data_IF_547423873994
#
_entry.id   IF_547423873994
#
_cell.length_a   1.000
_cell.length_b   1.000
_cell.length_c   1.000
_cell.angle_alpha   90.00
_cell.angle_beta   90.00
_cell.angle_gamma   90.00
#
_symmetry.space_group_name_H-M   'P 1'
#
loop_
_entity.id
_entity.type
_entity.pdbx_description
1 polymer ?
#
# COMPACT_ATOMS: atom_id res chain seq x y z
N UNK A 1 48.62 7.42 -8.14
CA UNK A 1 48.18 6.66 -6.43
C UNK A 1 47.24 7.89 -5.65
N UNK A 2 45.80 7.59 -6.11
CA UNK A 2 44.67 8.08 -5.57
C UNK A 2 43.49 7.28 -5.53
N UNK A 3 42.84 6.89 -4.28
CA UNK A 3 42.57 5.41 -4.56
C UNK A 3 41.27 6.11 -4.67
N UNK A 4 40.01 5.37 -5.72
CA UNK A 4 38.43 4.89 -5.88
C UNK A 4 38.19 4.21 -4.67
N UNK A 5 37.35 4.96 -3.69
CA UNK A 5 36.39 4.36 -2.99
C UNK A 5 34.80 3.63 -3.53
N UNK A 6 34.56 2.91 -4.05
CA UNK A 6 33.14 2.85 -4.94
C UNK A 6 32.43 2.44 -2.87
N UNK A 7 31.28 2.86 -3.11
CA UNK A 7 30.18 3.03 -1.81
C UNK A 7 29.06 2.07 -2.67
N UNK A 8 29.17 0.95 -2.22
CA UNK A 8 27.94 -0.26 -2.49
C UNK A 8 27.20 0.59 -1.03
N UNK A 9 25.70 1.28 -1.46
CA UNK A 9 24.49 1.49 -0.57
C UNK A 9 23.71 0.28 -0.35
N UNK A 10 23.93 -0.58 0.16
CA UNK A 10 23.23 -1.84 0.47
C UNK A 10 21.97 -1.16 1.61
N UNK A 11 20.58 -0.82 0.69
CA UNK A 11 19.34 -0.30 1.77
C UNK A 11 18.74 -1.74 2.47
N UNK A 12 19.22 -2.31 3.77
CA UNK A 12 18.67 -2.56 4.51
C UNK A 12 17.06 -1.78 4.83
N UNK A 13 15.83 -2.14 4.36
CA UNK A 13 14.66 -1.91 4.31
C UNK A 13 14.26 -2.36 5.73
N UNK A 14 15.04 -1.33 7.12
CA UNK A 14 14.25 -1.92 8.21
C UNK A 14 12.42 -1.29 8.49
N UNK A 15 11.89 -3.35 8.82
CA UNK A 15 10.99 -2.96 9.64
C UNK A 15 11.14 -1.93 10.36
N UNK A 16 10.76 -1.14 10.89
CA UNK A 16 10.58 0.18 12.48
C UNK A 16 10.14 -0.77 12.91
N UNK A 17 10.69 -2.03 13.94
CA UNK A 17 10.03 -2.34 14.89
C UNK A 17 9.44 -1.73 15.98
N UNK A 18 8.13 -2.92 16.22
CA UNK A 18 7.53 -2.69 17.42
C UNK A 18 8.60 -3.13 18.63
N UNK A 19 9.30 -1.97 19.24
CA UNK A 19 10.20 -2.39 20.03
C UNK A 19 9.51 -2.49 22.03
N UNK A 20 9.13 -3.42 22.12
CA UNK A 20 9.14 -4.18 23.46
C UNK A 20 8.63 -5.50 23.82
N UNK A 21 8.17 -6.24 22.49
CA UNK A 21 7.86 -8.00 22.73
C UNK A 21 8.95 -8.60 22.46
N UNK A 22 9.22 -9.69 23.78
CA UNK A 22 10.53 -10.69 23.54
C UNK A 22 9.92 -11.83 22.48
N UNK A 23 11.02 -12.33 21.88
CA UNK A 23 11.14 -13.48 20.92
C UNK A 23 9.77 -13.37 19.76
N UNK A 24 10.41 -13.50 18.51
CA UNK A 24 10.27 -13.56 17.50
C UNK A 24 9.23 -12.28 16.58
N UNK A 25 9.69 -11.66 15.73
CA UNK A 25 8.60 -10.19 15.20
C UNK A 25 7.42 -11.17 14.60
N UNK A 26 6.51 -10.33 15.29
CA UNK A 26 4.81 -11.32 15.34
C UNK A 26 4.34 -10.56 13.78
N UNK A 27 4.07 -11.36 12.80
CA UNK A 27 3.65 -11.34 11.47
C UNK A 27 2.57 -10.80 12.05
N UNK A 28 1.91 -9.49 11.01
CA UNK A 28 0.86 -8.22 10.80
C UNK A 28 0.49 -8.14 9.71
N UNK A 29 -0.85 -7.87 9.78
CA UNK A 29 -1.69 -7.33 8.43
C UNK A 29 -2.38 -6.43 8.78
N UNK A 30 -2.66 -5.50 7.98
CA UNK A 30 -3.87 -4.30 8.04
C UNK A 30 -5.33 -4.62 8.38
N UNK A 31 -6.08 -4.38 8.95
CA UNK A 31 -7.14 -4.66 9.09
C UNK A 31 -7.76 -2.98 8.85
N UNK A 32 -9.06 -3.46 7.60
CA UNK A 32 -9.46 -2.77 7.22
C UNK A 32 -10.80 -2.98 7.78
N UNK A 33 -12.37 -1.92 7.97
CA UNK A 33 -13.62 -2.61 8.63
C UNK A 33 -14.18 -3.01 7.34
N UNK A 34 -14.00 -3.27 6.43
CA UNK A 34 -14.81 -3.74 5.75
C UNK A 34 -14.28 -4.96 5.28
N UNK A 35 -13.11 -5.84 5.86
CA UNK A 35 -12.61 -7.12 5.82
C UNK A 35 -13.62 -7.74 6.62
N UNK A 36 -14.05 -7.22 7.79
CA UNK A 36 -14.68 -8.07 8.87
C UNK A 36 -14.15 -9.89 9.18
N UNK A 37 -12.55 -9.11 9.62
CA UNK A 37 -11.88 -10.20 10.65
C UNK A 37 -11.61 -9.89 11.63
N UNK A 38 -12.13 -11.34 12.24
CA UNK A 38 -12.03 -11.56 13.65
C UNK A 38 -11.35 -12.29 14.41
N UNK A 39 -11.50 -12.29 15.75
CA UNK A 39 -10.74 -12.94 16.56
C UNK A 39 -10.54 -15.02 16.12
N UNK A 40 -9.81 -15.40 16.03
CA UNK A 40 -9.71 -16.93 15.58
C UNK A 40 -9.78 -17.36 14.52
N UNK A 41 -10.18 -16.38 13.56
CA UNK A 41 -10.40 -16.69 12.30
C UNK A 41 -9.10 -17.19 11.43
N UNK A 42 -9.65 -17.84 10.74
CA UNK A 42 -8.01 -18.45 9.77
C UNK A 42 -7.90 -17.07 9.07
N UNK A 43 -6.75 -17.33 8.22
CA UNK A 43 -5.79 -16.14 7.29
C UNK A 43 -5.27 -16.59 5.74
N UNK A 44 -5.56 -16.06 5.11
CA UNK A 44 -4.86 -16.26 3.61
C UNK A 44 -3.65 -15.27 3.54
N UNK A 45 -2.50 -15.60 3.94
CA UNK A 45 -1.34 -14.27 3.77
C UNK A 45 -0.72 -13.51 2.46
N UNK A 46 -1.53 -14.10 1.63
CA UNK A 46 -0.95 -13.61 0.06
C UNK A 46 -1.69 -13.23 -0.21
N UNK A 47 -3.44 -13.61 -0.42
CA UNK A 47 -4.71 -12.60 -0.76
C UNK A 47 -4.87 -11.78 0.34
N UNK A 48 -4.73 -11.59 1.65
CA UNK A 48 -5.09 -10.85 2.78
C UNK A 48 -6.45 -10.88 2.96
N UNK A 49 -7.00 -12.40 2.82
CA UNK A 49 -8.55 -12.44 3.05
C UNK A 49 -8.72 -13.12 4.45
N UNK A 50 -9.52 -12.96 5.29
CA UNK A 50 -9.80 -14.40 6.49
C UNK A 50 -11.06 -15.41 5.81
N UNK A 51 -10.37 -16.48 6.26
CA UNK A 51 -11.11 -17.72 5.20
C UNK A 51 -11.53 -17.98 7.12
N UNK A 52 -12.04 -19.76 7.45
CA UNK A 52 -12.77 -19.96 8.11
C UNK A 52 -12.86 -19.45 9.28
N UNK A 53 -14.11 -18.76 9.81
CA UNK A 53 -14.13 -18.62 10.67
C UNK A 53 -14.25 -19.32 12.36
N UNK A 54 -13.75 -18.77 13.18
CA UNK A 54 -13.62 -19.97 14.24
C UNK A 54 -12.26 -20.74 14.09
N UNK A 55 -11.73 -20.85 13.19
CA UNK A 55 -10.98 -21.76 13.10
C UNK A 55 -10.22 -22.19 14.37
N UNK A 56 -9.97 -20.82 15.37
CA UNK A 56 -8.96 -21.21 16.40
C UNK A 56 -9.83 -20.30 17.34
N UNK A 57 -10.75 -21.54 18.52
CA UNK A 57 -11.18 -20.49 19.61
C UNK A 57 -10.43 -19.54 20.47
N UNK A 58 -10.79 -18.29 20.96
CA UNK A 58 -10.03 -17.68 21.64
C UNK A 58 -10.88 -17.72 22.98
N UNK A 59 -10.55 -18.16 24.25
CA UNK A 59 -10.93 -17.70 25.26
C UNK A 59 -9.75 -16.54 26.34
N UNK A 60 -10.68 -15.47 26.83
CA UNK A 60 -9.71 -14.69 28.01
C UNK A 60 -9.86 -14.80 29.07
N UNK A 61 -8.38 -15.15 29.26
CA UNK A 61 -8.00 -15.56 30.53
C UNK A 61 -8.18 -14.25 31.93
N UNK A 62 -9.16 -14.79 32.88
CA UNK A 62 -9.59 -14.34 33.58
C UNK A 62 -8.65 -13.16 34.48
N UNK A 63 -9.17 -12.60 35.17
CA UNK A 63 -8.05 -11.28 35.49
C UNK A 63 -8.23 -11.50 37.15
N UNK A 64 -6.47 -11.52 37.26
CA UNK A 64 -5.68 -12.41 38.28
C UNK A 64 -4.88 -13.90 38.30
N UNK A 65 -5.47 -14.50 36.92
CA UNK A 65 -5.11 -15.42 36.53
C UNK A 65 -3.84 -15.79 35.78
N UNK A 66 -3.86 -14.45 34.23
CA UNK A 66 -3.08 -14.36 33.28
C UNK A 66 -1.47 -14.17 34.43
N UNK A 67 -0.95 -15.01 34.22
CA UNK A 67 0.61 -14.76 34.82
C UNK A 67 0.95 -14.33 33.22
N UNK A 68 2.61 -13.38 33.06
CA UNK A 68 3.19 -13.20 31.82
C UNK A 68 4.14 -14.91 32.06
N UNK A 69 5.18 -14.95 31.26
CA UNK A 69 6.11 -15.95 31.27
C UNK A 69 7.39 -15.99 32.38
N UNK A 70 7.21 -15.18 33.47
CA UNK A 70 7.75 -15.13 34.50
C UNK A 70 6.80 -15.36 35.80
N UNK A 71 5.25 -15.43 35.69
CA UNK A 71 4.92 -15.97 36.47
C UNK A 71 4.01 -14.87 37.55
N UNK A 72 4.37 -13.33 37.09
CA UNK A 72 3.84 -12.14 37.39
C UNK A 72 2.75 -11.84 36.92
N UNK A 73 1.26 -10.83 37.84
CA UNK A 73 0.31 -10.83 36.82
C UNK A 73 0.25 -9.91 36.35
N UNK A 74 -0.02 -10.27 35.03
CA UNK A 74 0.04 -8.78 34.15
C UNK A 74 -1.08 -7.60 34.15
N UNK A 75 -0.32 -6.64 35.33
CA UNK A 75 -1.30 -5.30 35.01
C UNK A 75 -1.40 -4.94 33.84
N UNK A 76 -2.55 -4.51 33.04
CA UNK A 76 -2.41 -3.54 31.81
C UNK A 76 -1.93 -2.77 32.26
N UNK A 77 -0.82 -2.71 31.01
CA UNK A 77 -0.29 -1.66 30.50
C UNK A 77 -0.84 -0.16 30.05
N UNK A 78 -0.75 0.43 31.35
CA UNK A 78 -1.09 1.83 31.11
C UNK A 78 0.15 2.40 30.71
N UNK A 79 0.38 2.20 29.21
CA UNK A 79 1.46 3.19 28.12
C UNK A 79 0.65 3.82 27.69
N UNK A 80 0.83 4.85 27.17
CA UNK A 80 0.79 6.00 26.42
C UNK A 80 1.21 4.85 24.80
N UNK A 81 0.39 4.32 24.14
CA UNK A 81 0.39 4.01 22.42
C UNK A 81 1.63 4.38 21.75
N UNK A 82 2.77 3.21 21.26
CA UNK A 82 3.52 3.93 20.43
C UNK A 82 2.87 4.96 19.19
N UNK A 83 3.93 6.05 19.40
CA UNK A 83 3.19 7.05 18.43
C UNK A 83 3.92 7.31 17.26
N UNK A 84 3.94 6.94 16.02
CA UNK A 84 4.55 7.72 14.93
C UNK A 84 3.99 8.55 14.00
N UNK A 85 4.61 10.09 13.70
CA UNK A 85 4.42 10.90 12.61
C UNK A 85 5.67 10.90 11.64
N UNK A 86 5.40 10.76 10.53
CA UNK A 86 6.52 11.33 9.42
C UNK A 86 5.58 11.34 8.12
N UNK A 87 6.46 12.47 7.28
CA UNK A 87 6.17 12.88 5.80
C UNK A 87 7.28 12.14 5.04
N UNK A 88 7.27 11.50 4.01
CA UNK A 88 8.65 11.02 3.16
C UNK A 88 7.93 11.25 1.84
N UNK A 89 8.94 11.70 0.81
CA UNK A 89 8.67 11.61 -0.76
C UNK A 89 8.86 9.95 -0.99
N UNK A 90 7.85 9.82 -1.80
CA UNK A 90 7.27 8.52 -2.62
C UNK A 90 7.38 8.72 -4.03
N UNK A 91 8.65 7.99 -4.79
CA UNK A 91 9.24 8.40 -5.81
C UNK A 91 9.09 6.43 -6.69
N UNK A 92 8.26 6.14 -6.40
CA UNK A 92 8.05 4.69 -6.52
C UNK A 92 6.48 4.42 -6.68
N UNK A 93 5.89 3.53 -7.59
CA UNK A 93 4.29 2.82 -7.07
C UNK A 93 4.30 1.85 -6.23
N UNK A 94 5.40 1.03 -5.90
CA UNK A 94 5.62 0.18 -5.48
C UNK A 94 5.69 0.21 -3.83
N UNK A 95 6.49 1.68 -3.33
CA UNK A 95 6.65 2.09 -2.30
C UNK A 95 5.25 2.71 -1.89
N UNK A 96 4.43 3.72 -3.05
CA UNK A 96 2.97 3.55 -2.66
C UNK A 96 2.63 2.38 -1.78
N UNK A 97 2.32 1.30 -2.54
CA UNK A 97 1.57 0.80 -2.07
C UNK A 97 2.08 -0.05 -0.58
N UNK A 98 3.48 -0.16 -0.63
CA UNK A 98 3.63 -1.20 0.47
C UNK A 98 3.81 -0.33 1.73
N UNK A 99 3.57 1.49 1.83
CA UNK A 99 3.53 2.37 2.40
C UNK A 99 2.67 2.25 3.01
N UNK A 100 1.17 1.36 2.90
CA UNK A 100 -0.08 1.17 3.22
C UNK A 100 -0.27 -0.53 4.03
N UNK A 101 1.06 -1.26 3.78
CA UNK A 101 1.19 -2.54 4.11
C UNK A 101 -0.17 -3.50 3.45
N UNK A 102 -0.44 -3.07 2.01
CA UNK A 102 -1.17 -4.00 1.12
C UNK A 102 -0.52 -4.91 0.67
N UNK A 103 -1.14 -6.10 0.78
CA UNK A 103 0.17 -7.13 0.01
C UNK A 103 -0.30 -6.50 -2.16
N UNK A 104 0.50 -7.55 -2.83
CA UNK A 104 0.54 -7.12 -3.96
C UNK A 104 -0.81 -8.05 -4.87
N UNK A 105 -0.91 -9.29 -4.32
CA UNK A 105 -2.13 -10.09 -4.69
C UNK A 105 -3.54 -9.63 -4.38
N UNK A 106 -3.89 -8.83 -3.38
CA UNK A 106 -5.16 -8.78 -2.45
C UNK A 106 -5.46 -6.89 -3.64
N UNK A 107 -4.38 -6.02 -3.98
CA UNK A 107 -4.32 -5.07 -4.82
C UNK A 107 -4.56 -5.65 -6.41
N UNK A 108 -3.88 -6.83 -7.19
CA UNK A 108 -4.28 -7.41 -7.86
C UNK A 108 -6.34 -7.94 -8.27
N UNK A 109 -6.03 -8.60 -7.42
CA UNK A 109 -7.80 -9.50 -6.96
C UNK A 109 -8.76 -8.52 -6.99
N UNK A 110 -8.45 -7.53 -6.41
CA UNK A 110 -9.60 -6.24 -5.84
C UNK A 110 -10.83 -6.58 -4.82
N UNK A 111 -9.53 -7.60 -4.05
CA UNK A 111 -10.62 -7.87 -3.05
C UNK A 111 -9.68 -7.79 -1.82
N UNK A 112 -10.62 -7.91 -0.32
CA UNK A 112 -9.94 -7.62 0.58
C UNK A 112 -9.33 -5.94 0.88
N UNK A 113 -8.27 -6.14 1.56
CA UNK A 113 -7.59 -4.63 1.59
C UNK A 113 -7.74 -3.69 0.74
N UNK A 114 -7.37 -4.18 -0.76
CA UNK A 114 -7.81 -3.30 -1.88
C UNK A 114 -9.17 -2.91 -1.98
N UNK A 115 -10.61 -3.40 -1.91
CA UNK A 115 -11.42 -3.21 -1.80
C UNK A 115 -11.80 -1.63 -0.89
N UNK A 116 -11.14 -1.80 -0.07
CA UNK A 116 -11.88 -0.75 1.73
C UNK A 116 -10.40 0.83 1.03
N UNK A 117 -9.89 0.85 0.54
CA UNK A 117 -8.70 1.60 0.09
C UNK A 117 -9.75 2.53 -1.48
N UNK A 118 -10.01 4.13 -1.28
CA UNK A 118 -10.63 4.00 -2.83
C UNK A 118 -9.40 4.09 -3.97
N UNK A 119 -10.18 3.84 -4.90
CA UNK A 119 -9.21 3.35 -6.44
C UNK A 119 -8.48 5.03 -6.85
N UNK A 120 -8.47 6.13 -6.27
CA UNK A 120 -8.28 7.37 -6.64
C UNK A 120 -7.45 7.29 -5.16
N UNK A 121 -6.90 6.28 -4.13
CA UNK A 121 -5.10 6.81 -3.51
C UNK A 121 -4.61 6.11 -3.85
N UNK A 122 -5.10 4.79 -4.97
CA UNK A 122 -4.11 4.17 -5.80
C UNK A 122 -3.95 4.02 -7.09
N UNK A 123 -4.35 5.29 -7.34
CA UNK A 123 -4.48 5.88 -8.96
C UNK A 123 -2.97 5.83 -9.35
N UNK A 124 -2.42 4.85 -10.17
CA UNK A 124 -1.22 4.66 -10.69
C UNK A 124 -1.20 6.06 -12.16
N UNK A 125 -2.10 6.45 -12.69
CA UNK A 125 -1.90 6.98 -13.96
C UNK A 125 -1.76 8.23 -13.05
N UNK A 126 -2.49 8.88 -11.89
CA UNK A 126 -2.31 10.07 -10.95
C UNK A 126 -0.99 9.93 -10.03
N UNK A 127 -0.38 9.17 -10.05
CA UNK A 127 1.13 8.96 -9.27
C UNK A 127 2.25 9.19 -10.42
N UNK A 128 1.73 8.45 -11.57
CA UNK A 128 3.08 8.37 -12.34
C UNK A 128 2.88 9.55 -13.24
N UNK A 129 2.00 10.40 -12.95
CA UNK A 129 1.57 11.92 -13.92
C UNK A 129 2.43 13.37 -12.80
N UNK A 130 2.23 13.02 -11.37
CA UNK A 130 2.88 13.33 -10.92
C UNK A 130 4.21 13.68 -10.63
N UNK A 131 4.87 15.15 -10.71
CA UNK A 131 6.18 15.38 -10.68
C UNK A 131 6.43 15.13 -9.10
N UNK A 132 6.48 15.17 -8.17
CA UNK A 132 6.60 14.84 -7.14
C UNK A 132 5.40 14.77 -6.10
N UNK A 133 5.70 12.70 -5.83
CA UNK A 133 4.29 12.67 -4.45
C UNK A 133 5.09 12.78 -3.06
N UNK A 134 4.10 13.54 -1.87
CA UNK A 134 4.98 13.15 -0.38
C UNK A 134 3.36 12.21 0.37
N UNK A 135 3.88 11.73 1.05
CA UNK A 135 3.12 10.68 1.88
C UNK A 135 3.28 11.17 3.28
N UNK A 136 1.96 11.37 3.84
CA UNK A 136 2.02 11.83 5.42
C UNK A 136 1.53 10.96 6.09
N UNK A 137 1.71 10.35 7.50
CA UNK A 137 1.52 9.53 8.11
C UNK A 137 1.83 9.62 9.32
N UNK A 138 0.41 9.12 10.15
CA UNK A 138 0.37 9.38 11.52
C UNK A 138 -0.07 7.91 12.21
N UNK A 139 0.10 7.44 13.06
CA UNK A 139 0.00 5.79 13.47
C UNK A 139 0.09 5.69 14.93
N UNK A 140 -1.05 5.56 15.18
CA UNK A 140 -0.63 5.50 17.18
C UNK A 140 -1.17 4.00 17.59
N UNK A 141 -0.32 3.29 18.22
CA UNK A 141 -0.69 1.82 18.20
C UNK A 141 -0.67 1.59 19.83
N UNK A 142 -1.84 0.72 20.17
CA UNK A 142 -1.85 0.49 21.70
C UNK A 142 -1.20 -0.74 21.53
N UNK A 143 -0.27 -1.25 23.09
CA UNK A 143 -0.17 -2.07 22.87
C UNK A 143 -0.86 -3.66 22.58
N UNK A 144 -1.09 -4.56 22.29
CA UNK A 144 -1.85 -5.89 22.18
C UNK A 144 -1.79 -6.24 23.52
N UNK A 145 -3.51 -7.01 23.93
CA UNK A 145 -3.23 -7.15 25.65
C UNK A 145 -2.72 -8.93 25.52
N UNK A 146 -1.66 -9.54 26.55
CA UNK A 146 -1.42 -10.71 25.65
C UNK A 146 -2.25 -12.05 27.29
N UNK A 147 -3.42 -11.64 27.33
CA UNK A 147 -4.10 -12.57 27.86
C UNK A 147 -5.57 -13.57 27.14
N UNK A 148 -4.74 -14.31 26.25
CA UNK A 148 -5.76 -14.96 25.42
C UNK A 148 -4.91 -16.52 25.49
N UNK A 149 -5.91 -17.09 25.68
CA UNK A 149 -5.84 -18.70 25.42
C UNK A 149 -6.78 -19.21 23.92
N UNK A 150 -5.66 -20.44 23.37
CA UNK A 150 -6.42 -20.31 21.79
C UNK A 150 -6.46 -22.01 21.90
N UNK A 151 -7.50 -22.41 21.07
CA UNK A 151 -7.88 -23.82 20.82
C UNK A 151 -7.29 -24.49 19.44
N UNK A 152 -7.26 -25.21 18.81
CA UNK A 152 -7.52 -25.15 17.44
C UNK A 152 -8.65 -26.02 17.31
N UNK A 153 -9.91 -25.32 16.31
CA UNK A 153 -10.76 -25.84 16.37
C UNK A 153 -10.90 -26.77 15.00
N UNK A 154 -10.66 -27.93 15.26
CA UNK A 154 -11.07 -29.02 14.13
C UNK A 154 -12.30 -29.24 12.88
N UNK A 155 -12.82 -29.39 11.57
CA UNK A 155 -13.62 -29.83 11.63
C UNK A 155 -13.42 -31.06 10.88
N UNK A 156 -13.69 -32.36 11.44
CA UNK A 156 -13.54 -33.68 11.16
C UNK A 156 -13.84 -34.32 10.15
N UNK A 157 -14.71 -33.51 9.02
CA UNK A 157 -15.53 -33.76 7.98
C UNK A 157 -14.51 -33.12 6.53
N UNK A 158 -13.20 -32.27 6.68
CA UNK A 158 -12.95 -31.93 6.09
C UNK A 158 -11.45 -32.67 5.28
N UNK A 159 -10.74 -32.83 4.55
CA UNK A 159 -9.76 -33.26 3.90
C UNK A 159 -8.59 -32.49 4.45
N UNK A 160 -7.48 -33.17 4.68
CA UNK A 160 -6.36 -31.96 4.43
C UNK A 160 -6.02 -31.35 3.60
N UNK A 161 -6.27 -31.43 2.16
CA UNK A 161 -5.76 -30.83 0.96
C UNK A 161 -7.21 -29.23 1.21
N UNK A 162 -8.33 -29.73 1.63
CA UNK A 162 -9.43 -29.04 1.93
C UNK A 162 -9.25 -27.74 2.58
N UNK A 163 -8.89 -28.29 3.85
CA UNK A 163 -8.45 -27.96 4.90
C UNK A 163 -7.15 -26.78 4.77
N UNK A 164 -6.39 -26.79 3.79
CA UNK A 164 -5.09 -25.79 3.70
C UNK A 164 -5.87 -24.78 2.97
N UNK A 165 -7.14 -25.04 2.33
CA UNK A 165 -7.18 -23.26 1.57
C UNK A 165 -8.42 -23.01 2.83
N UNK A 166 -8.99 -24.06 3.11
CA UNK A 166 -10.54 -23.48 3.97
C UNK A 166 -9.81 -22.43 5.74
N UNK A 167 -8.66 -23.45 5.79
CA UNK A 167 -8.15 -22.81 7.34
C UNK A 167 -7.41 -21.28 6.84
N UNK A 168 -6.55 -21.45 5.49
CA UNK A 168 -5.65 -20.40 5.80
C UNK A 168 -4.28 -20.44 6.02
N UNK A 169 -3.41 -20.15 5.41
CA UNK A 169 -1.75 -20.53 6.42
C UNK A 169 -1.56 -19.85 7.96
N UNK A 170 -2.45 -19.02 7.85
CA UNK A 170 -2.47 -18.30 9.66
C UNK A 170 -3.83 -18.11 9.75
N UNK A 171 -3.63 -18.08 11.35
CA UNK A 171 -4.81 -17.14 11.85
C UNK A 171 -4.70 -15.85 12.86
N UNK A 172 -5.73 -15.13 13.22
CA UNK A 172 -5.94 -14.08 13.62
C UNK A 172 -6.09 -14.26 15.59
N UNK A 173 -4.58 -14.24 15.70
CA UNK A 173 -4.40 -14.05 17.12
C UNK A 173 -4.84 -13.07 18.15
N UNK A 174 -4.79 -11.82 18.26
CA UNK A 174 -4.86 -10.58 18.35
C UNK A 174 -4.94 -9.43 17.48
N UNK A 175 -5.14 -8.14 18.02
CA UNK A 175 -5.12 -6.86 17.04
C UNK A 175 -4.93 -5.97 17.50
N UNK A 176 -3.55 -5.26 16.90
CA UNK A 176 -3.19 -3.77 17.01
C UNK A 176 -4.12 -2.74 17.31
N UNK A 177 -4.79 -2.27 18.21
CA UNK A 177 -5.60 -1.40 18.16
C UNK A 177 -5.10 0.38 18.15
N UNK A 178 -6.08 1.33 17.73
CA UNK A 178 -5.77 2.94 17.62
C UNK A 178 -6.19 3.19 16.70
N UNK A 179 -4.86 4.19 16.40
CA UNK A 179 -5.51 4.76 15.67
C UNK A 179 -4.76 5.53 14.19
N UNK A 180 -4.98 5.15 12.63
CA UNK A 180 -4.14 5.83 11.69
C UNK A 180 -4.64 7.12 10.31
N UNK A 181 -3.57 7.87 10.21
CA UNK A 181 -3.75 8.85 9.34
C UNK A 181 -3.20 9.05 8.42
N UNK A 182 -3.75 8.86 7.15
CA UNK A 182 -2.43 9.24 6.29
C UNK A 182 -3.13 10.04 5.09
N UNK A 183 -1.98 11.29 4.24
CA UNK A 183 -2.18 11.97 3.59
C UNK A 183 -1.26 11.78 1.78
N UNK A 184 -1.52 11.58 0.99
CA UNK A 184 -0.90 11.69 -0.08
C UNK A 184 -1.28 13.03 -0.61
N UNK A 185 0.26 13.53 -1.35
CA UNK A 185 0.17 15.04 -1.30
C UNK A 185 0.50 14.69 -2.76
N UNK A 186 -0.19 14.83 -3.79
CA UNK A 186 0.78 14.67 -5.26
C UNK A 186 0.64 16.46 -5.84
N UNK A 187 2.14 16.49 -6.17
CA UNK A 187 2.29 18.14 -6.74
C UNK A 187 2.47 17.76 -8.27
N UNK A 188 2.22 18.48 -9.07
CA UNK A 188 1.74 18.45 -10.73
C UNK A 188 2.82 19.83 -11.35
N UNK A 189 3.62 19.81 -11.34
CA UNK A 189 4.37 21.32 -12.24
C UNK A 189 3.59 21.59 -12.83
N UNK A 190 3.60 22.67 -13.31
CA UNK A 190 3.06 23.46 -14.20
C UNK A 190 3.64 23.54 -15.55
N UNK A 191 5.01 23.97 -15.40
CA UNK A 191 6.21 24.12 -16.22
C UNK A 191 7.64 23.73 -15.98
N UNK A 192 8.19 23.07 -16.93
CA UNK A 192 9.23 21.93 -16.41
C UNK A 192 10.05 22.56 -15.66
N UNK A 193 10.52 24.16 -16.17
CA UNK A 193 11.28 25.02 -15.98
C UNK A 193 11.60 25.58 -14.40
N UNK A 194 10.34 24.58 -13.99
CA UNK A 194 9.91 25.30 -12.30
C UNK A 194 10.20 23.96 -11.63
N UNK A 195 10.41 22.92 -12.25
CA UNK A 195 10.10 21.77 -11.33
C UNK A 195 11.13 21.67 -10.47
N UNK A 196 12.70 22.12 -10.38
CA UNK A 196 13.72 21.92 -9.51
C UNK A 196 14.04 22.63 -8.43
N UNK A 197 12.97 24.22 -9.21
CA UNK A 197 12.59 25.04 -7.91
C UNK A 197 11.39 24.21 -6.47
N UNK A 198 10.45 23.85 -7.19
CA UNK A 198 9.17 23.16 -6.78
C UNK A 198 9.67 21.79 -5.94
N UNK A 199 10.88 21.26 -6.77
CA UNK A 199 11.28 20.07 -5.84
C UNK A 199 11.99 20.62 -4.82
N UNK A 200 12.63 21.51 -4.84
CA UNK A 200 13.52 21.96 -3.17
C UNK A 200 12.46 22.26 -2.47
N UNK A 201 11.82 23.60 -2.68
CA UNK A 201 10.37 23.61 -1.71
C UNK A 201 9.74 22.25 -1.23
N UNK A 202 9.17 21.39 -2.01
CA UNK A 202 8.27 20.38 -1.59
C UNK A 202 9.50 19.92 -0.47
N UNK A 203 10.41 19.45 -0.37
CA UNK A 203 11.69 18.47 0.27
C UNK A 203 11.77 19.79 1.37
N UNK A 204 12.06 20.75 1.45
CA UNK A 204 12.39 21.84 2.82
C UNK A 204 10.23 21.68 3.38
N UNK A 205 9.50 21.92 2.85
CA UNK A 205 7.76 21.66 3.26
C UNK A 205 7.39 20.41 4.50
N UNK A 206 7.93 19.60 3.65
CA UNK A 206 7.58 18.41 4.33
C UNK A 206 8.35 17.79 5.80
N UNK A 207 10.36 17.95 5.27
CA UNK A 207 11.12 17.69 6.21
C UNK A 207 10.40 18.54 7.61
N UNK A 208 9.79 19.73 7.82
CA UNK A 208 8.98 20.03 8.90
C UNK A 208 7.88 19.84 9.04
N UNK A 209 7.24 18.96 8.23
CA UNK A 209 5.86 18.86 8.53
C UNK A 209 5.20 17.68 9.43
N UNK A 210 6.39 17.06 10.39
CA UNK A 210 6.51 16.49 11.86
C UNK A 210 6.51 17.48 13.29
N UNK A 211 7.01 18.52 12.85
CA UNK A 211 7.39 19.59 14.03
C UNK A 211 6.29 20.01 14.60
N UNK A 212 6.00 19.88 15.83
CA UNK A 212 4.77 20.36 16.78
C UNK A 212 4.89 22.35 16.20
N UNK A 213 3.88 22.41 16.11
CA UNK A 213 3.13 24.23 16.16
C UNK A 213 3.20 24.50 14.34
N UNK A 214 2.62 25.73 14.55
CA UNK A 214 2.52 26.32 13.03
C UNK A 214 3.81 26.19 11.71
N UNK A 215 3.98 25.84 10.46
CA UNK A 215 4.73 26.31 10.20
C UNK A 215 5.75 28.01 9.95
N UNK A 216 6.60 27.43 9.73
CA UNK A 216 8.11 28.39 10.12
C UNK A 216 7.89 29.49 8.86
N UNK A 217 8.26 30.59 8.93
CA UNK A 217 8.42 31.40 7.56
C UNK A 217 8.97 30.98 6.88
N UNK A 218 9.83 30.59 6.79
CA UNK A 218 11.03 30.02 5.66
C UNK A 218 10.10 28.61 4.99
N UNK A 219 9.43 27.50 5.18
CA UNK A 219 8.53 26.93 5.42
C UNK A 219 7.15 27.91 4.44
N UNK A 220 6.53 28.43 4.92
CA UNK A 220 5.49 29.50 4.22
C UNK A 220 5.56 30.05 2.77
N UNK A 221 6.86 30.35 3.04
CA UNK A 221 7.89 30.97 1.52
C UNK A 221 7.91 29.48 0.56
N UNK A 222 8.28 28.23 1.11
CA UNK A 222 8.17 27.09 0.15
C UNK A 222 6.62 26.62 -0.38
N UNK A 223 5.75 26.73 0.91
CA UNK A 223 4.05 26.38 0.13
C UNK A 223 3.81 27.53 -0.52
N UNK A 224 3.74 28.93 -0.54
CA UNK A 224 4.43 29.59 -1.72
C UNK A 224 4.53 29.64 -3.01
N UNK A 225 5.68 29.28 -3.06
CA UNK A 225 6.75 28.42 -4.29
C UNK A 225 5.83 27.39 -4.73
N UNK A 226 5.33 26.66 -3.68
CA UNK A 226 4.61 25.32 -4.64
C UNK A 226 3.23 25.58 -5.27
N UNK A 227 2.41 26.38 -4.86
CA UNK A 227 1.14 26.80 -4.68
C UNK A 227 1.35 27.59 -5.90
N UNK A 228 2.02 28.10 -6.25
CA UNK A 228 2.43 29.44 -7.96
C UNK A 228 2.62 28.84 -8.94
N UNK A 229 3.61 27.69 -8.70
CA UNK A 229 4.23 26.92 -9.81
C UNK A 229 3.94 25.63 -9.90
N UNK A 230 2.56 24.94 -9.51
CA UNK A 230 2.11 23.56 -9.51
C UNK A 230 0.33 23.75 -9.70
N UNK A 231 -0.27 22.62 -9.62
CA UNK A 231 -1.08 21.91 -9.03
C UNK A 231 -0.97 21.07 -8.57
N UNK A 232 -1.68 21.21 -7.17
CA UNK A 232 -1.61 20.36 -6.12
C UNK A 232 -3.00 19.21 -5.95
N UNK A 233 -3.26 18.15 -5.20
CA UNK A 233 -4.17 17.44 -5.30
C UNK A 233 -3.65 16.24 -3.38
N UNK A 234 -5.05 16.23 -3.06
CA UNK A 234 -4.05 16.02 -1.90
C UNK A 234 -5.61 14.42 -1.41
N UNK A 235 -5.11 13.49 -1.43
CA UNK A 235 -6.03 12.27 -0.78
C UNK A 235 -5.99 11.70 0.62
N UNK A 236 -6.63 11.56 0.87
CA UNK A 236 -6.72 11.50 2.40
C UNK A 236 -7.40 10.46 3.18
N UNK A 237 -7.23 9.53 4.13
CA UNK A 237 -7.39 8.35 4.54
C UNK A 237 -7.37 8.53 5.76
N UNK A 238 -8.39 7.90 6.61
CA UNK A 238 -8.35 7.47 8.17
C UNK A 238 -8.66 6.47 8.69
N UNK A 239 -7.57 6.09 9.56
CA UNK A 239 -8.71 4.36 10.60
C UNK A 239 -9.20 5.01 11.75
N UNK A 240 -10.04 4.60 12.48
CA UNK A 240 -9.90 5.44 13.85
C UNK A 240 -11.77 5.79 14.09
N UNK A 241 -11.78 5.93 15.21
CA UNK A 241 -13.16 6.72 15.88
C UNK A 241 -13.43 8.34 15.31
N UNK A 242 -12.10 8.39 15.05
CA UNK A 242 -11.85 9.80 14.87
C UNK A 242 -12.57 10.85 13.19
N UNK A 243 -12.13 9.30 12.84
CA UNK A 243 -12.34 9.23 11.22
C UNK A 243 -14.14 10.20 11.16
N UNK A 244 -14.94 9.97 12.14
CA UNK A 244 -16.61 10.57 11.84
C UNK A 244 -16.48 11.86 12.71
N UNK A 245 -15.66 12.20 13.38
CA UNK A 245 -15.91 13.57 14.59
C UNK A 245 -15.50 14.62 14.14
N UNK A 246 -13.85 14.52 13.47
CA UNK A 246 -12.92 15.41 12.49
C UNK A 246 -13.94 14.78 11.28
N UNK A 247 -15.02 15.67 10.47
CA UNK A 247 -15.12 15.71 9.17
C UNK A 247 -13.96 15.38 8.32
N UNK A 248 -13.11 14.38 8.72
CA UNK A 248 -12.17 13.59 7.82
C UNK A 248 -12.75 12.32 7.16
N UNK A 249 -13.39 12.37 6.28
CA UNK A 249 -13.88 11.06 5.30
C UNK A 249 -12.95 10.16 5.21
N UNK A 250 -14.00 9.45 5.70
CA UNK A 250 -12.96 7.33 6.06
C UNK A 250 -12.65 7.53 4.88
N UNK A 251 -13.04 7.62 3.70
CA UNK A 251 -12.95 7.79 2.06
C UNK A 251 -12.25 9.29 2.09
N UNK A 252 -10.80 8.94 0.68
CA UNK A 252 -10.37 10.29 0.25
C UNK A 252 -11.22 11.23 -0.67
N UNK A 253 -11.20 12.01 0.02
CA UNK A 253 -11.52 13.40 -1.08
C UNK A 253 -10.59 13.64 -1.45
N UNK A 254 -10.82 14.14 -2.58
CA UNK A 254 -9.89 15.24 -3.62
C UNK A 254 -11.19 16.38 -3.04
N UNK A 255 -9.45 16.95 -1.77
CA UNK A 255 -9.89 18.21 -1.99
C UNK A 255 -9.80 19.13 -3.28
N UNK A 256 -10.85 19.70 -4.32
CA UNK A 256 -10.76 20.71 -5.39
C UNK A 256 -11.08 21.89 -4.95
N UNK A 257 -11.12 22.25 -3.88
CA UNK A 257 -11.80 23.27 -3.22
C UNK A 257 -11.00 24.51 -3.96
N UNK A 258 -12.20 25.17 -5.18
CA UNK A 258 -11.34 26.35 -5.87
C UNK A 258 -10.94 27.57 -5.14
N UNK A 259 -11.52 28.23 -4.00
CA UNK A 259 -12.11 28.63 -3.07
C UNK A 259 -10.65 28.95 -2.17
N UNK A 260 -10.06 27.92 -1.98
CA UNK A 260 -8.27 27.80 -0.91
C UNK A 260 -7.03 27.77 -1.83
N UNK A 261 -6.33 28.75 -1.15
CA UNK A 261 -5.02 28.57 -2.16
C UNK A 261 -4.42 27.43 -1.13
N UNK A 262 -3.06 26.60 -2.08
CA UNK A 262 -2.29 25.29 -1.40
C UNK A 262 -1.92 25.47 -0.13
N UNK A 263 -1.12 26.56 0.35
CA UNK A 263 -0.99 26.55 1.68
C UNK A 263 -2.45 26.71 2.63
N UNK A 264 -3.12 26.75 2.72
CA UNK A 264 -4.39 26.79 3.68
C UNK A 264 -4.97 25.87 3.79
N UNK A 265 -4.78 24.56 2.80
CA UNK A 265 -4.58 23.66 2.32
C UNK A 265 -4.03 22.49 3.35
N UNK A 266 -2.73 22.39 3.19
CA UNK A 266 -1.55 22.07 4.08
C UNK A 266 -1.91 22.47 4.81
N UNK A 267 -1.89 23.37 5.54
CA UNK A 267 -1.98 24.22 6.87
C UNK A 267 -3.25 23.14 7.68
N UNK A 268 -4.09 23.11 6.81
CA UNK A 268 -5.25 22.11 7.13
C UNK A 268 -5.39 20.80 7.31
N UNK A 269 -4.50 20.06 6.59
CA UNK A 269 -3.89 18.71 6.82
C UNK A 269 -3.39 18.57 7.87
N UNK A 270 -2.03 19.65 8.41
CA UNK A 270 -1.19 19.49 9.39
C UNK A 270 -2.05 20.09 10.85
N UNK A 271 -3.14 20.92 10.88
CA UNK A 271 -3.81 20.51 11.63
C UNK A 271 -4.54 19.52 11.94
N UNK A 272 -5.10 18.87 10.81
CA UNK A 272 -6.03 17.59 11.28
C UNK A 272 -4.83 16.32 11.57
N UNK A 273 -3.54 16.59 10.89
CA UNK A 273 -2.70 15.98 11.84
C UNK A 273 -1.94 15.94 13.23
N UNK A 274 -1.83 17.03 13.47
CA UNK A 274 -1.73 17.32 14.97
C UNK A 274 -3.05 17.21 15.54
N UNK A 275 -4.20 17.00 15.59
CA UNK A 275 -5.21 17.17 16.02
C UNK A 275 -5.75 15.57 16.19
N UNK A 276 -5.27 14.49 15.46
CA UNK A 276 -5.61 13.12 15.08
C UNK A 276 -4.25 12.99 16.27
N UNK A 277 -2.86 13.07 16.39
CA UNK A 277 -2.18 12.90 17.11
C UNK A 277 -2.11 13.08 18.70
N UNK A 278 -3.15 14.27 18.58
CA UNK A 278 -3.20 14.53 20.51
C UNK A 278 -4.57 14.03 21.13
N UNK A 279 -5.37 13.13 20.07
CA UNK A 279 -6.41 12.79 20.39
C UNK A 279 -6.19 11.13 20.33
N UNK A 280 -4.79 10.56 19.67
CA UNK A 280 -5.24 9.46 19.24
C UNK A 280 -4.87 8.40 20.80
N UNK A 281 -4.45 8.98 21.71
CA UNK A 281 -4.44 8.07 23.10
C UNK A 281 -6.14 6.91 23.09
N UNK A 282 -7.11 8.20 22.81
CA UNK A 282 -8.21 7.24 22.91
C UNK A 282 -9.22 6.54 21.25
N UNK A 283 -8.15 6.08 20.97
CA UNK A 283 -8.48 5.44 19.58
C UNK A 283 -8.34 4.16 19.93
N UNK A 284 -9.59 3.00 19.66
CA UNK A 284 -9.29 1.78 19.83
C UNK A 284 -10.03 1.23 18.59
N UNK A 285 -9.34 1.84 17.57
CA UNK A 285 -10.14 0.99 16.76
C UNK A 285 -8.81 -0.53 16.11
N UNK A 286 -9.50 -1.38 15.39
CA UNK A 286 -8.22 -2.25 14.91
C UNK A 286 -7.37 -1.35 13.85
N UNK A 287 -6.23 -1.90 14.10
CA UNK A 287 -5.40 -1.11 12.94
C UNK A 287 -4.56 -2.13 12.19
N UNK A 288 -4.29 -3.35 12.40
CA UNK A 288 -3.19 -4.58 12.20
C UNK A 288 -4.12 -6.01 12.94
N UNK A 289 -4.52 -6.66 12.19
CA UNK A 289 -4.56 -8.02 13.11
C UNK A 289 -3.19 -9.10 13.10
N UNK A 290 -2.72 -9.55 14.66
CA UNK A 290 -1.68 -10.25 14.73
C UNK A 290 -1.64 -11.50 14.28
N UNK A 291 -1.24 -12.11 13.31
CA UNK A 291 -1.25 -13.51 13.13
C UNK A 291 -0.16 -14.36 14.09
N UNK A 292 -0.88 -15.73 13.91
CA UNK A 292 -0.18 -16.54 14.92
C UNK A 292 -0.49 -18.06 13.23
N UNK A 293 0.70 -18.72 14.07
CA UNK A 293 1.43 -19.90 12.92
C UNK A 293 -0.30 -21.09 13.34
N UNK A 294 -0.66 -22.13 12.97
CA UNK A 294 -1.41 -23.40 13.26
C UNK A 294 -0.20 -24.05 13.96
N UNK A 295 0.71 -24.88 13.63
CA UNK A 295 1.72 -25.41 14.38
C UNK A 295 1.99 -25.36 15.76
N UNK A 296 2.15 -24.08 16.11
CA UNK A 296 2.41 -23.37 17.64
C UNK A 296 1.09 -23.70 18.49
N UNK A 297 -0.17 -24.21 18.05
CA UNK A 297 -0.83 -24.65 18.57
C UNK A 297 -1.20 -26.22 19.36
N UNK A 298 -1.18 -26.24 20.78
CA UNK A 298 -0.75 -27.95 21.33
C UNK A 298 -1.83 -28.48 20.41
N UNK A 299 -3.18 -28.46 20.11
CA UNK A 299 -4.26 -29.40 20.22
C UNK A 299 -4.27 -29.13 18.57
N UNK A 300 -3.14 -29.00 17.40
CA UNK A 300 -3.16 -28.89 16.47
C UNK A 300 -2.80 -29.80 15.67
N UNK A 301 -2.39 -30.85 16.25
CA UNK A 301 -1.36 -32.29 15.69
C UNK A 301 -1.76 -32.85 14.37
N UNK A 302 -0.66 -31.37 14.61
CA UNK A 302 -0.66 -31.42 12.52
C UNK A 302 -1.66 -32.01 11.62
N UNK A 303 -3.12 -31.79 11.68
CA UNK A 303 -4.02 -31.93 10.92
C UNK A 303 -3.88 -31.56 9.42
N UNK A 304 -3.12 -30.82 8.89
CA UNK A 304 -2.83 -30.12 7.92
C UNK A 304 -1.92 -29.56 7.73
N UNK A 305 -0.53 -29.54 6.71
CA UNK A 305 0.36 -28.72 6.39
C UNK A 305 -0.37 -27.49 6.04
N UNK A 306 0.09 -25.72 6.32
CA UNK A 306 -0.09 -24.24 6.39
C UNK A 306 0.40 -24.29 4.88
N UNK A 307 -0.10 -24.08 4.09
CA UNK A 307 1.10 -23.31 2.76
C UNK A 307 1.47 -22.55 2.87
N UNK A 308 2.53 -22.15 2.16
CA UNK A 308 3.65 -21.27 2.18
C UNK A 308 3.22 -20.51 0.95
N UNK A 309 3.37 -19.06 1.29
CA UNK A 309 3.41 -17.92 0.31
C UNK A 309 4.49 -16.87 0.79
N UNK A 310 5.73 -17.34 0.96
CA UNK A 310 6.42 -16.38 1.40
C UNK A 310 7.05 -16.28 -0.28
N UNK A 311 7.39 -17.00 -1.02
CA UNK A 311 8.06 -17.10 -2.41
C UNK A 311 6.99 -16.05 -3.23
N UNK A 312 5.78 -16.60 -3.06
CA UNK A 312 5.02 -15.89 -3.65
C UNK A 312 4.27 -14.61 -3.71
N UNK A 313 4.44 -14.38 -2.03
CA UNK A 313 4.51 -12.62 -2.03
C UNK A 313 5.49 -11.74 -2.32
N UNK A 314 6.77 -12.60 -3.03
CA UNK A 314 7.65 -11.25 -3.09
C UNK A 314 7.78 -11.53 -4.98
N UNK A 315 7.15 -12.68 -5.71
CA UNK A 315 6.75 -12.47 -7.09
C UNK A 315 5.38 -12.04 -7.43
N UNK A 316 4.49 -11.57 -6.06
CA UNK A 316 3.27 -10.88 -7.16
C UNK A 316 3.75 -9.12 -7.47
N UNK A 317 5.16 -8.96 -6.67
CA UNK A 317 5.58 -7.69 -7.16
C UNK A 317 5.38 -7.07 -8.24
N UNK A 318 6.33 -7.67 -8.88
CA UNK A 318 6.48 -7.42 -10.11
C UNK A 318 4.96 -7.81 -11.19
N UNK A 319 4.23 -8.39 -10.79
CA UNK A 319 2.80 -9.27 -11.43
C UNK A 319 2.18 -7.67 -11.17
N UNK A 320 1.86 -7.29 -9.97
CA UNK A 320 1.35 -5.87 -9.42
C UNK A 320 1.80 -4.60 -10.32
N UNK A 321 2.67 -4.40 -10.69
CA UNK A 321 3.41 -3.44 -11.53
C UNK A 321 2.55 -3.31 -12.72
N UNK A 322 2.71 -4.50 -13.72
CA UNK A 322 2.31 -4.40 -15.04
C UNK A 322 1.16 -4.59 -14.96
N UNK A 323 0.45 -5.27 -14.06
CA UNK A 323 -1.24 -5.25 -14.08
C UNK A 323 -1.57 -3.40 -13.74
N UNK A 324 -0.98 -3.18 -12.72
CA UNK A 324 -1.24 -1.28 -12.68
C UNK A 324 -0.77 -0.82 -14.10
N UNK A 325 0.69 -0.97 -14.74
CA UNK A 325 0.67 -0.20 -16.08
C UNK A 325 -0.24 -0.55 -17.23
N UNK A 326 -1.26 -1.36 -17.16
CA UNK A 326 -1.65 -2.01 -17.98
C UNK A 326 -3.48 -1.59 -18.02
N UNK A 327 -3.71 -1.36 -16.89
CA UNK A 327 -4.85 -0.58 -16.17
C UNK A 327 -4.97 0.79 -16.23
N UNK A 328 -3.29 1.31 -15.92
CA UNK A 328 -3.26 2.80 -16.35
C UNK A 328 -3.42 3.11 -18.14
N UNK A 329 -2.94 1.90 -18.60
CA UNK A 329 -3.07 2.04 -19.95
C UNK A 329 -4.43 1.72 -20.79
N UNK A 330 -5.17 1.27 -19.75
CA UNK A 330 -6.72 0.84 -20.21
C UNK A 330 -7.49 2.40 -20.05
N UNK A 331 -7.24 2.86 -18.68
CA UNK A 331 -8.13 3.95 -18.34
C UNK A 331 -7.55 4.97 -19.55
N UNK A 332 -6.69 5.20 -20.06
CA UNK A 332 -6.21 5.88 -21.17
C UNK A 332 -6.89 5.99 -22.57
N UNK A 333 -7.00 4.66 -22.56
CA UNK A 333 -7.87 4.00 -23.91
C UNK A 333 -9.48 4.29 -24.05
N UNK A 334 -9.79 4.67 -22.30
CA UNK A 334 -11.02 4.60 -22.10
C UNK A 334 -11.09 6.22 -22.24
N UNK A 335 -10.48 7.06 -22.11
CA UNK A 335 -10.19 8.71 -22.16
C UNK A 335 -10.06 9.33 -23.84
N UNK A 336 -9.72 8.62 -24.17
CA UNK A 336 -9.37 8.97 -25.95
C UNK A 336 -10.90 8.72 -26.47
N UNK A 337 -11.31 10.02 -26.94
CA UNK A 337 -11.96 9.82 -28.39
C UNK A 337 -11.97 8.93 -29.13
N UNK A 338 -13.28 7.81 -29.48
CA UNK A 338 -12.99 7.14 -30.58
C UNK A 338 -12.85 7.19 -32.03
N UNK A 339 -13.12 8.58 -32.43
CA UNK A 339 -12.63 9.21 -33.78
C UNK A 339 -11.55 9.38 -33.92
N UNK A 340 -10.56 9.16 -32.64
CA UNK A 340 -9.09 9.68 -32.54
C UNK A 340 -8.14 8.70 -32.56
N UNK A 341 -8.69 7.51 -32.87
CA UNK A 341 -7.71 6.28 -33.43
C UNK A 341 -7.86 6.08 -34.96
N UNK A 342 -6.55 5.33 -35.61
CA UNK A 342 -6.66 5.07 -36.68
C UNK A 342 -7.61 3.68 -36.23
N UNK A 343 -8.62 3.93 -37.58
CA UNK A 343 -9.92 2.86 -37.55
C UNK A 343 -11.26 2.89 -36.73
N UNK A 344 -11.16 4.28 -36.24
CA UNK A 344 -12.23 4.77 -35.42
C UNK A 344 -11.99 3.24 -33.87
N UNK A 345 -13.26 2.99 -33.78
CA UNK A 345 -13.47 2.44 -32.69
C UNK A 345 -13.53 1.13 -32.93
N UNK A 346 -12.94 0.18 -33.80
CA UNK A 346 -12.50 -0.93 -33.61
C UNK A 346 -10.88 -1.30 -33.29
N UNK A 347 -10.11 -0.33 -33.96
CA UNK A 347 -9.01 -0.03 -32.83
C UNK A 347 -9.07 0.32 -31.38
N UNK A 348 -9.91 0.95 -31.08
CA UNK A 348 -9.84 1.11 -29.28
C UNK A 348 -10.50 -0.02 -28.53
N UNK A 349 -11.55 -0.63 -29.61
CA UNK A 349 -11.98 -2.13 -28.74
C UNK A 349 -10.92 -3.02 -28.81
N UNK A 350 -10.16 -3.16 -29.66
CA UNK A 350 -8.99 -4.22 -29.86
C UNK A 350 -8.16 -3.74 -29.03
N UNK A 351 -7.05 -2.98 -28.43
CA UNK A 351 -6.50 -2.20 -27.41
C UNK A 351 -7.49 -2.74 -26.46
N UNK A 352 -8.53 -2.35 -26.16
CA UNK A 352 -9.22 -2.59 -24.54
C UNK A 352 -9.43 -3.97 -24.78
N UNK A 353 -9.91 -4.65 -25.07
CA UNK A 353 -9.76 -6.23 -24.78
C UNK A 353 -8.62 -6.64 -24.77
N UNK A 354 -7.66 -6.50 -25.57
CA UNK A 354 -5.81 -6.84 -25.52
C UNK A 354 -5.49 -6.62 -23.75
N UNK A 355 -5.82 -5.25 -23.73
CA UNK A 355 -5.94 -4.74 -21.68
C UNK A 355 -6.41 -5.63 -20.57
N UNK A 356 -7.92 -5.42 -21.03
CA UNK A 356 -8.53 -6.77 -20.41
C UNK A 356 -8.33 -8.29 -20.18
N UNK A 357 -7.95 -8.29 -21.19
CA UNK A 357 -7.33 -10.08 -21.34
C UNK A 357 -6.35 -9.97 -20.18
N UNK A 358 -4.81 -9.42 -20.61
CA UNK A 358 -4.27 -9.30 -19.52
C UNK A 358 -4.47 -9.45 -18.39
N UNK A 359 -5.21 -8.21 -17.70
CA UNK A 359 -5.82 -7.79 -16.49
C UNK A 359 -6.02 -9.23 -15.90
N UNK A 360 -7.31 -9.99 -16.80
CA UNK A 360 -8.05 -11.19 -16.45
C UNK A 360 -6.69 -12.68 -16.25
N UNK A 361 -5.59 -12.51 -16.84
CA UNK A 361 -4.80 -13.28 -16.38
C UNK A 361 -4.12 -13.22 -15.23
N UNK A 362 -3.74 -11.83 -14.66
CA UNK A 362 -3.27 -11.41 -13.37
C UNK A 362 -4.26 -11.86 -12.52
N UNK A 363 -5.42 -11.91 -12.26
CA UNK A 363 -6.45 -12.12 -11.48
C UNK A 363 -6.25 -13.68 -11.40
N UNK A 364 -6.30 -13.92 -12.66
CA UNK A 364 -6.55 -15.58 -12.79
C UNK A 364 -4.81 -16.49 -11.96
N UNK A 365 -3.68 -15.77 -12.15
CA UNK A 365 -2.57 -16.49 -12.15
C UNK A 365 -2.74 -16.05 -10.44
N UNK A 366 -3.14 -14.85 -9.73
CA UNK A 366 -3.37 -14.93 -8.52
C UNK A 366 -4.51 -15.67 -7.53
N UNK A 367 -5.59 -16.41 -8.04
CA UNK A 367 -6.42 -17.47 -8.20
C UNK A 367 -5.40 -18.75 -8.10
N UNK A 368 -4.80 -19.02 -9.08
CA UNK A 368 -3.68 -20.45 -9.04
C UNK A 368 -2.77 -19.98 -8.18
N UNK A 369 -2.39 -19.60 -7.83
CA UNK A 369 -1.13 -19.33 -6.70
C UNK A 369 -1.45 -19.47 -5.29
N UNK A 370 -3.34 -18.74 -5.00
CA UNK A 370 -4.04 -18.83 -3.80
C UNK A 370 -4.08 -20.42 -3.66
N UNK A 371 -4.17 -20.69 -4.64
CA UNK A 371 -4.89 -22.49 -4.61
C UNK A 371 -3.44 -23.55 -4.64
N UNK A 372 -2.20 -22.74 -4.63
CA UNK A 372 -1.18 -23.98 -5.08
C UNK A 372 -0.21 -22.81 -5.38
N UNK A 373 0.94 -22.45 -4.21
CA UNK A 373 1.78 -21.24 -4.23
C UNK A 373 3.48 -21.67 -4.70
N UNK A 374 3.54 -22.80 -5.67
CA UNK A 374 4.48 -23.25 -6.59
C UNK A 374 3.65 -22.44 -7.79
N UNK A 375 2.82 -22.28 -8.56
CA UNK A 375 2.78 -21.72 -9.52
C UNK A 375 2.43 -20.39 -9.60
N UNK A 376 3.53 -19.29 -8.47
CA UNK A 376 4.15 -18.17 -8.32
C UNK A 376 5.07 -17.96 -9.60
N UNK A 377 5.84 -19.76 -9.78
CA UNK A 377 7.26 -19.49 -10.79
C UNK A 377 6.71 -19.58 -12.36
N UNK A 378 5.22 -19.93 -12.25
CA UNK A 378 4.68 -20.61 -14.10
C UNK A 378 4.00 -19.08 -14.75
N UNK A 379 4.31 -17.80 -14.33
CA UNK A 379 4.23 -16.76 -15.19
C UNK A 379 4.17 -16.77 -16.57
N UNK A 380 2.53 -16.77 -17.23
CA UNK A 380 2.48 -16.52 -18.50
C UNK A 380 3.42 -15.30 -18.57
N UNK A 381 4.07 -15.24 -20.23
CA UNK A 381 4.95 -14.47 -21.14
C UNK A 381 3.31 -13.52 -21.72
N UNK A 382 3.86 -11.90 -21.10
CA UNK A 382 2.62 -11.27 -21.58
C UNK A 382 3.84 -9.67 -22.05
N UNK A 383 3.00 -9.24 -22.84
CA UNK A 383 3.98 -8.06 -23.97
C UNK A 383 4.55 -6.79 -22.75
N UNK A 384 5.65 -6.40 -22.91
CA UNK A 384 6.05 -5.44 -22.17
C UNK A 384 5.08 -4.27 -22.09
N UNK A 385 4.57 -3.73 -20.47
CA UNK A 385 3.93 -2.77 -20.46
C UNK A 385 4.17 -1.38 -20.48
N UNK A 386 5.14 -1.10 -21.67
CA UNK A 386 6.08 0.14 -21.90
C UNK A 386 5.46 -0.17 -23.57
N UNK A 387 5.73 -1.40 -24.30
CA UNK A 387 5.92 -1.49 -25.48
C UNK A 387 3.90 -1.36 -25.81
N UNK A 388 3.27 -2.04 -24.83
CA UNK A 388 1.75 -1.94 -25.19
C UNK A 388 1.55 -0.36 -25.35
N UNK A 389 1.79 0.08 -24.41
CA UNK A 389 1.34 2.01 -24.11
C UNK A 389 2.11 2.23 -25.32
N UNK A 390 3.13 2.27 -25.79
CA UNK A 390 4.00 3.09 -26.97
C UNK A 390 2.57 2.57 -28.34
N UNK A 391 2.00 1.37 -28.22
CA UNK A 391 1.21 1.12 -29.55
C UNK A 391 0.23 1.72 -29.16
N UNK A 392 -0.61 1.93 -28.13
CA UNK A 392 -1.86 3.20 -27.92
C UNK A 392 -1.52 4.21 -28.49
N UNK A 393 -0.26 4.84 -28.15
CA UNK A 393 -0.09 6.50 -28.41
C UNK A 393 0.23 6.71 -29.82
N UNK A 394 0.48 5.72 -30.40
CA UNK A 394 1.22 5.14 -31.99
C UNK A 394 -0.37 5.51 -33.04
N UNK A 395 -1.36 4.83 -32.30
CA UNK A 395 -2.48 4.68 -32.95
C UNK A 395 -3.43 5.85 -32.64
N UNK A 396 -3.34 7.26 -32.22
CA UNK A 396 -4.08 8.12 -32.60
C UNK A 396 -3.86 8.68 -34.19
N UNK A 397 -5.12 9.29 -34.83
CA UNK A 397 -4.89 9.97 -36.21
C UNK A 397 -4.67 11.58 -35.18
N UNK A 398 -2.92 11.59 -35.87
CA UNK A 398 -2.49 13.08 -35.40
C UNK A 398 -3.11 14.05 -36.32
N UNK A 399 -4.35 14.89 -35.77
CA UNK A 399 -4.17 16.62 -37.03
C UNK A 399 -2.88 16.92 -36.92
N UNK A 400 -3.00 17.18 -38.12
CA UNK A 400 -1.84 17.62 -39.33
C UNK A 400 -0.82 18.79 -37.84
N UNK A 401 0.44 18.37 -37.96
CA UNK A 401 1.46 19.33 -37.51
C UNK A 401 1.51 20.03 -36.46
N UNK A 402 2.01 19.07 -35.23
CA UNK A 402 3.35 19.27 -34.45
C UNK A 402 4.42 18.16 -33.90
N UNK A 403 5.57 18.43 -34.80
CA UNK A 403 6.39 17.85 -34.50
C UNK A 403 7.01 16.43 -33.23
N UNK A 404 7.06 15.32 -33.60
CA UNK A 404 7.41 14.17 -33.57
C UNK A 404 8.64 14.05 -32.93
N UNK A 405 9.65 15.44 -32.84
CA UNK A 405 11.59 15.63 -32.56
C UNK A 405 11.26 14.91 -30.93
N UNK A 406 10.83 14.10 -29.97
CA UNK A 406 11.10 14.06 -28.61
C UNK A 406 10.95 12.31 -28.20
N UNK A 407 10.27 11.56 -29.03
CA UNK A 407 10.56 10.03 -28.55
C UNK A 407 11.68 9.79 -29.40
N UNK A 408 12.22 9.73 -30.43
CA UNK A 408 13.27 9.12 -30.52
C UNK A 408 14.54 9.14 -30.27
N UNK A 409 14.72 9.88 -29.17
CA UNK A 409 16.53 10.62 -28.77
C UNK A 409 16.43 10.07 -27.10
N UNK A 410 15.27 8.93 -26.38
CA UNK A 410 15.83 8.20 -24.99
C UNK A 410 15.63 6.89 -25.44
N UNK A 411 15.88 5.94 -26.54
CA UNK A 411 16.16 4.92 -26.88
C UNK A 411 17.15 4.21 -27.44
N UNK A 412 17.83 5.51 -28.21
CA UNK A 412 19.17 5.40 -28.69
C UNK A 412 20.49 5.56 -27.71
N UNK A 413 20.17 5.70 -26.68
CA UNK A 413 21.20 6.00 -25.47
C UNK A 413 21.58 5.13 -24.41
N UNK A 414 20.87 4.04 -24.15
CA UNK A 414 20.72 2.62 -23.43
C UNK A 414 21.37 1.47 -24.36
N UNK A 415 21.66 1.75 -25.52
CA UNK A 415 22.05 0.04 -26.06
C UNK A 415 23.28 -0.11 -26.64
N UNK A 416 24.89 0.79 -26.49
CA UNK A 416 25.89 1.04 -26.53
C UNK A 416 26.79 1.17 -25.36
N UNK A 417 27.07 -0.01 -24.96
CA UNK A 417 28.35 0.56 -23.79
C UNK A 417 28.62 -0.92 -23.10
N UNK A 418 28.26 -2.21 -23.57
CA UNK A 418 28.75 -3.71 -22.45
C UNK A 418 28.79 -4.50 -23.72
N UNK A 419 29.82 -4.20 -24.89
CA UNK A 419 30.77 -4.84 -25.39
C UNK A 419 32.05 -4.76 -25.72
N UNK A 420 32.63 -4.52 -24.37
CA UNK A 420 34.33 -4.90 -24.22
C UNK A 420 35.23 -4.81 -22.95
N UNK A 421 35.14 -6.09 -22.65
CA UNK A 421 36.76 -6.42 -21.46
C UNK A 421 36.59 -7.61 -20.99
N UNK A 422 36.79 -8.77 -21.00
CA UNK A 422 37.20 -10.03 -20.39
C UNK A 422 37.03 -10.50 -18.63
#
# INVERSE_FOLDING_TARGET
MKQLRWFFELTLFFSAILTQLPVGEAEVTPYLPADGLDLGQGFNTFTGQGALLGAVTVSEIPDGQATDDRGLTAEEPAGDGVKFYSAEQIDTYEKLAKSLDISASANIGGWGQSASISGNYLDKSSFDTSSFTYLVKIRVEDQPSSKNKYSFNWDSTSSPEDAQLLYGDRWIKDFITGGAYFARVSIFVKEKDSTEEVGAAAEAAFKDFGVTGGFSAAVNASLDTIGKYSKVTIDKMSFGELSSQIQIPSNPTNLQDEDSNFKDRLNGIKREADEFWDKANNQKAKLYAILATYPMLRDFHKRFEPLNYEEAKLLSWPVLLDFEDYKSTEDMIKQIPEDKFQGGRETRNKLNRESSDFLETCRKWVSDVTANPAEAQSRQPHSDPQRFRAKVLENPDSPEGQSTDKVNNDVNNTINDDEEIL
#
